data_IF_641548235279
#
_entry.id   IF_641548235279
#
_cell.length_a   1.000
_cell.length_b   1.000
_cell.length_c   1.000
_cell.angle_alpha   90.00
_cell.angle_beta   90.00
_cell.angle_gamma   90.00
#
_symmetry.space_group_name_H-M   'P 1'
#
loop_
_entity.id
_entity.type
_entity.pdbx_description
1 polymer ?
#
# COMPACT_ATOMS: atom_id res chain seq x y z
N UNK A 1 -11.74 -26.33 45.33
CA UNK A 1 -11.13 -25.66 44.87
C UNK A 1 -11.36 -24.96 43.50
N UNK A 2 -10.97 -23.38 43.64
CA UNK A 2 -11.50 -22.36 42.73
C UNK A 2 -11.22 -22.56 41.37
N UNK A 3 -11.92 -22.83 40.29
CA UNK A 3 -12.26 -22.14 38.98
C UNK A 3 -13.68 -22.10 38.64
N UNK A 4 -13.92 -20.57 38.81
CA UNK A 4 -14.84 -20.31 38.50
C UNK A 4 -15.31 -19.02 38.97
N UNK A 5 -15.46 -17.90 37.94
CA UNK A 5 -15.90 -16.47 37.90
C UNK A 5 -14.56 -15.50 37.38
N UNK A 6 -14.12 -15.87 36.34
CA UNK A 6 -13.60 -14.29 35.41
C UNK A 6 -13.79 -14.31 34.09
N UNK A 7 -15.03 -14.41 33.95
CA UNK A 7 -15.63 -13.57 32.81
C UNK A 7 -15.32 -12.42 32.63
N UNK A 8 -14.87 -11.92 31.06
CA UNK A 8 -15.33 -10.40 30.48
C UNK A 8 -13.88 -9.57 31.60
N UNK A 9 -13.15 -9.84 31.59
CA UNK A 9 -12.20 -8.70 32.15
C UNK A 9 -10.94 -8.72 31.81
N UNK A 10 -10.68 -8.70 30.63
CA UNK A 10 -9.11 -8.86 30.08
C UNK A 10 -9.19 -8.71 28.50
N UNK A 11 -9.85 -7.49 27.95
CA UNK A 11 -9.86 -7.10 26.44
C UNK A 11 -8.77 -6.08 26.83
N UNK A 12 -7.70 -5.31 27.38
CA UNK A 12 -7.38 -4.24 27.70
C UNK A 12 -6.90 -3.85 25.90
N UNK A 13 -7.43 -2.66 25.56
CA UNK A 13 -6.85 -1.89 24.56
C UNK A 13 -5.53 -2.19 23.63
N UNK A 14 -5.59 -3.41 22.62
CA UNK A 14 -4.76 -3.38 21.86
C UNK A 14 -5.19 -2.32 20.79
N UNK A 15 -4.83 -0.84 21.04
CA UNK A 15 -5.11 0.04 19.89
C UNK A 15 -4.08 -0.55 18.84
N UNK A 16 -5.09 -0.69 18.11
CA UNK A 16 -4.55 -1.01 16.74
C UNK A 16 -3.70 0.35 16.18
N UNK A 17 -2.20 -0.30 15.69
CA UNK A 17 -1.91 0.67 15.29
C UNK A 17 -2.18 0.27 13.38
N UNK A 18 -3.10 0.82 13.07
CA UNK A 18 -3.80 0.80 11.99
C UNK A 18 -2.27 1.67 10.72
N UNK A 19 -1.67 1.19 10.02
CA UNK A 19 -0.81 1.66 8.91
C UNK A 19 -1.58 2.52 8.21
N UNK A 20 -0.84 3.71 7.97
CA UNK A 20 -1.42 4.47 7.48
C UNK A 20 -1.45 4.21 5.97
N UNK A 21 -2.70 3.52 5.07
CA UNK A 21 -2.59 3.14 3.68
C UNK A 21 -2.68 4.02 2.82
N UNK A 22 -1.45 4.58 2.75
CA UNK A 22 -0.91 5.51 1.99
C UNK A 22 -0.81 4.89 0.58
N UNK A 23 -1.17 4.53 -0.69
CA UNK A 23 -1.15 4.58 -1.73
C UNK A 23 0.13 4.97 -2.67
N UNK A 24 1.00 4.24 -3.33
CA UNK A 24 2.14 4.52 -3.88
C UNK A 24 1.79 5.50 -4.77
N UNK A 25 2.69 6.39 -5.36
CA UNK A 25 2.78 7.21 -6.49
C UNK A 25 3.29 6.72 -7.46
N UNK A 26 3.04 6.13 -8.83
CA UNK A 26 3.83 6.30 -10.29
C UNK A 26 3.67 6.98 -11.18
N UNK A 27 4.83 6.97 -12.13
CA UNK A 27 4.41 7.67 -13.36
C UNK A 27 5.10 7.31 -14.39
N UNK A 28 4.30 7.55 -15.40
CA UNK A 28 4.35 6.93 -16.76
C UNK A 28 4.62 7.93 -17.83
N UNK A 29 5.38 7.53 -19.04
CA UNK A 29 5.90 8.72 -19.67
C UNK A 29 6.13 7.62 -21.38
N UNK A 30 5.90 8.46 -22.51
CA UNK A 30 6.09 7.88 -23.96
C UNK A 30 7.50 7.65 -23.77
N UNK A 31 8.39 8.25 -22.93
CA UNK A 31 10.12 8.18 -23.33
C UNK A 31 10.81 7.15 -21.89
N UNK A 32 9.64 6.65 -20.98
CA UNK A 32 10.11 6.16 -20.31
C UNK A 32 10.41 4.56 -20.36
N UNK A 33 10.73 3.65 -19.20
CA UNK A 33 11.65 2.76 -19.58
C UNK A 33 10.95 1.94 -18.35
N UNK A 34 10.34 0.43 -18.42
CA UNK A 34 9.38 -0.40 -17.57
C UNK A 34 10.19 -1.06 -16.80
N UNK A 35 12.00 -1.11 -16.83
CA UNK A 35 12.93 -1.39 -16.37
C UNK A 35 13.09 -0.17 -14.72
N UNK A 36 12.99 0.70 -15.06
CA UNK A 36 12.36 1.79 -14.03
C UNK A 36 11.83 1.27 -12.70
N UNK A 37 12.26 2.25 -11.34
CA UNK A 37 11.69 1.89 -10.57
C UNK A 37 9.78 2.28 -10.80
N UNK A 38 9.29 3.28 -11.64
CA UNK A 38 8.11 4.78 -11.75
C UNK A 38 7.77 5.10 -10.85
N UNK A 39 8.69 5.23 -9.27
CA UNK A 39 8.57 6.32 -8.66
C UNK A 39 8.39 7.18 -8.01
N UNK A 40 9.14 8.01 -9.46
CA UNK A 40 9.11 8.99 -9.84
C UNK A 40 9.58 9.89 -11.49
N UNK A 41 9.03 11.19 -11.76
CA UNK A 41 8.94 11.71 -13.31
C UNK A 41 10.20 10.95 -13.95
N UNK A 42 11.46 11.26 -13.01
CA UNK A 42 13.08 10.93 -14.03
C UNK A 42 12.94 9.32 -13.96
N UNK A 43 12.36 8.86 -13.80
CA UNK A 43 12.25 7.00 -13.49
C UNK A 43 10.89 6.64 -14.07
N UNK A 44 10.15 7.16 -14.73
CA UNK A 44 8.93 6.50 -15.15
C UNK A 44 8.49 5.43 -16.19
N UNK A 45 7.70 4.66 -16.10
CA UNK A 45 7.74 3.82 -16.78
C UNK A 45 7.43 4.22 -18.50
N UNK A 46 7.50 2.88 -19.06
CA UNK A 46 6.87 3.53 -21.30
C UNK A 46 5.37 3.49 -20.99
N UNK A 47 4.64 2.82 -20.14
CA UNK A 47 3.44 2.24 -20.54
C UNK A 47 2.77 2.21 -19.60
N UNK A 48 1.03 2.74 -19.88
CA UNK A 48 -0.22 2.70 -18.76
C UNK A 48 -0.41 1.28 -18.43
N UNK A 49 -0.17 0.07 -19.49
CA UNK A 49 -0.76 -1.05 -19.37
C UNK A 49 0.75 -2.26 -18.64
N UNK A 50 1.75 -1.89 -18.31
CA UNK A 50 3.18 -1.63 -17.52
C UNK A 50 2.42 -1.67 -15.96
N UNK A 51 2.06 0.16 -15.63
CA UNK A 51 1.73 0.16 -14.53
C UNK A 51 0.59 -0.50 -13.59
N UNK A 52 -0.62 -0.50 -14.69
CA UNK A 52 -1.21 -1.46 -14.56
C UNK A 52 -1.43 -2.66 -13.81
N UNK A 53 -0.12 -3.93 -14.20
CA UNK A 53 0.00 -5.18 -13.88
C UNK A 53 0.87 -4.47 -12.41
N UNK A 54 1.19 -3.50 -11.43
CA UNK A 54 1.79 -3.50 -10.83
C UNK A 54 1.29 -2.74 -9.44
N UNK A 55 0.47 -1.89 -10.20
CA UNK A 55 -0.72 -0.82 -9.28
C UNK A 55 -1.49 -1.78 -8.37
N UNK A 56 -1.43 -1.11 -7.11
CA UNK A 56 -2.68 -2.02 -6.21
C UNK A 56 -3.95 -1.01 -6.14
N UNK A 57 -4.61 -1.04 -5.42
CA UNK A 57 -5.90 -0.38 -4.70
C UNK A 57 -5.45 0.62 -3.79
N UNK A 58 -5.64 2.52 -4.18
CA UNK A 58 -5.50 3.17 -3.47
C UNK A 58 -3.97 3.48 -3.85
N UNK A 59 -3.47 3.05 -4.99
CA UNK A 59 -1.93 3.72 -6.13
C UNK A 59 -2.45 4.54 -7.00
N UNK A 60 -1.78 5.49 -6.99
CA UNK A 60 -1.87 6.72 -7.99
C UNK A 60 -1.04 6.54 -9.03
N UNK A 61 -1.40 7.05 -10.40
CA UNK A 61 -0.45 6.69 -11.55
C UNK A 61 -0.72 8.20 -12.05
N UNK A 62 0.54 8.83 -12.59
CA UNK A 62 0.58 10.00 -13.58
C UNK A 62 1.08 9.83 -14.99
N UNK A 63 0.51 10.36 -15.92
CA UNK A 63 0.45 9.56 -17.32
C UNK A 63 1.49 11.55 -17.93
#
# INVERSE_FOLDING_TARGET
MKQSRICMLGLACAAVLAPSALGATYYVRTGGNNSNSGTSAGSAWSTVAYAATIANAGDTVYV
#
